data_IF_652798990789
#
_entry.id   IF_652798990789
#
_cell.length_a   1.000
_cell.length_b   1.000
_cell.length_c   1.000
_cell.angle_alpha   90.00
_cell.angle_beta   90.00
_cell.angle_gamma   90.00
#
_symmetry.space_group_name_H-M   'P 1'
#
loop_
_entity.id
_entity.type
_entity.pdbx_description
1 polymer ?
#
# COMPACT_ATOMS: atom_id res chain seq x y z
N UNK A 1 -15.56 9.94 44.12
CA UNK A 1 -14.77 9.54 44.94
C UNK A 1 -14.88 7.67 44.07
N UNK A 2 -14.80 7.40 42.97
CA UNK A 2 -14.63 6.03 42.36
C UNK A 2 -13.04 5.53 42.73
N UNK A 3 -13.10 4.85 43.31
CA UNK A 3 -11.66 4.17 43.68
C UNK A 3 -11.05 3.55 42.23
N UNK A 4 -9.88 3.77 42.60
CA UNK A 4 -8.80 3.20 41.42
C UNK A 4 -9.16 1.67 41.63
N UNK A 5 -10.00 0.91 40.65
CA UNK A 5 -9.75 -0.54 40.96
C UNK A 5 -8.68 -0.84 40.16
N UNK A 6 -7.55 -1.68 41.14
CA UNK A 6 -6.26 -2.04 40.81
C UNK A 6 -6.66 -3.23 39.60
N UNK A 7 -5.69 -3.31 38.64
CA UNK A 7 -5.80 -3.59 37.56
C UNK A 7 -5.62 -4.97 37.93
N UNK A 8 -6.92 -5.77 37.21
CA UNK A 8 -7.24 -6.96 37.66
C UNK A 8 -6.01 -7.55 36.46
N UNK A 9 -5.33 -9.13 36.78
CA UNK A 9 -4.18 -9.63 36.59
C UNK A 9 -4.36 -10.04 34.89
N UNK A 10 -3.65 -9.62 33.96
CA UNK A 10 -3.58 -9.83 32.43
C UNK A 10 -3.67 -11.07 32.58
N UNK A 11 -5.06 -11.78 31.60
CA UNK A 11 -5.67 -12.80 31.66
C UNK A 11 -4.73 -13.35 30.59
N UNK A 12 -4.26 -14.72 30.53
CA UNK A 12 -3.14 -15.87 30.38
C UNK A 12 -3.08 -15.53 28.50
N UNK A 13 -4.53 -15.49 28.15
CA UNK A 13 -4.38 -14.80 26.55
C UNK A 13 -4.19 -13.80 26.48
N UNK A 14 -4.29 -12.64 27.05
CA UNK A 14 -3.75 -11.40 26.58
C UNK A 14 -2.00 -11.73 26.68
N UNK A 15 -1.72 -12.36 27.96
CA UNK A 15 -0.49 -12.40 28.10
C UNK A 15 0.53 -12.97 27.16
N UNK A 16 -0.28 -14.53 26.13
CA UNK A 16 0.27 -14.94 25.28
C UNK A 16 0.26 -14.09 23.95
N UNK A 17 -0.50 -13.52 23.88
CA UNK A 17 -0.17 -12.54 22.95
C UNK A 17 0.81 -11.61 22.52
N UNK A 18 0.89 -10.75 23.16
CA UNK A 18 1.90 -9.66 24.10
C UNK A 18 3.16 -10.45 23.93
N UNK A 19 3.61 -12.12 24.33
CA UNK A 19 4.57 -12.70 24.16
C UNK A 19 4.83 -13.17 22.35
N UNK A 20 3.75 -13.73 21.87
CA UNK A 20 2.95 -13.35 20.65
C UNK A 20 4.41 -12.68 19.44
N UNK A 21 3.42 -11.87 20.01
CA UNK A 21 3.86 -10.37 18.91
C UNK A 21 5.01 -9.97 19.16
N UNK A 22 5.68 -9.96 20.43
CA UNK A 22 7.65 -9.38 20.73
C UNK A 22 8.22 -10.32 19.81
N UNK A 23 7.85 -11.93 20.59
CA UNK A 23 8.86 -12.77 19.02
C UNK A 23 8.72 -12.86 17.79
N UNK A 24 7.86 -12.65 17.51
CA UNK A 24 7.10 -12.29 16.20
C UNK A 24 7.94 -11.18 15.47
N UNK A 25 7.86 -9.88 16.25
CA UNK A 25 9.19 -8.57 16.14
C UNK A 25 10.61 -9.32 16.05
N UNK A 26 11.02 -10.28 17.28
CA UNK A 26 12.21 -10.54 17.23
C UNK A 26 12.25 -11.65 15.99
N UNK A 27 12.01 -12.22 15.80
CA UNK A 27 12.13 -12.97 14.61
C UNK A 27 12.35 -12.37 13.20
N UNK A 28 11.51 -10.89 13.12
CA UNK A 28 11.72 -10.05 11.68
C UNK A 28 13.10 -9.18 12.21
N UNK A 29 13.53 -9.22 13.23
CA UNK A 29 14.88 -9.09 13.28
C UNK A 29 15.81 -9.58 12.88
N UNK A 30 15.77 -10.99 13.24
CA UNK A 30 16.53 -11.98 13.06
C UNK A 30 16.84 -11.94 11.73
N UNK A 31 15.82 -11.96 11.02
CA UNK A 31 15.45 -12.33 9.58
C UNK A 31 16.02 -10.90 8.63
N UNK A 32 15.48 -9.90 8.75
CA UNK A 32 15.46 -8.71 7.86
C UNK A 32 16.05 -7.44 8.64
N UNK A 33 17.01 -7.49 10.16
CA UNK A 33 18.00 -6.45 10.16
C UNK A 33 19.03 -6.53 9.36
N UNK A 34 19.00 -4.86 9.01
CA UNK A 34 18.83 -3.66 9.22
C UNK A 34 17.57 -3.48 8.39
N UNK A 35 16.71 -4.22 7.35
CA UNK A 35 15.86 -4.02 6.60
C UNK A 35 16.55 -4.05 5.47
N UNK A 36 15.94 -4.33 3.96
CA UNK A 36 15.86 -4.44 2.83
C UNK A 36 15.71 -2.99 1.82
N UNK A 37 17.44 -2.69 1.89
CA UNK A 37 16.93 -1.25 0.86
C UNK A 37 16.89 -1.27 -0.74
N UNK A 38 15.99 -0.86 -0.56
CA UNK A 38 15.38 -1.35 -2.45
C UNK A 38 15.72 0.29 -3.05
N UNK A 39 15.80 0.05 -4.61
CA UNK A 39 15.92 1.12 -5.28
C UNK A 39 15.37 2.61 -5.12
N UNK A 40 13.67 2.44 -4.56
CA UNK A 40 13.62 3.39 -4.73
C UNK A 40 13.33 3.59 -2.75
N UNK A 41 13.82 3.08 -2.21
CA UNK A 41 14.55 3.17 -0.72
C UNK A 41 15.69 3.81 -0.50
N UNK A 42 16.66 3.44 -1.37
CA UNK A 42 17.85 4.11 -2.20
C UNK A 42 17.53 5.97 -1.88
N UNK A 43 16.37 6.45 -3.25
CA UNK A 43 16.14 7.06 -3.41
C UNK A 43 15.42 8.02 -2.44
N UNK A 44 15.03 7.98 -1.77
CA UNK A 44 14.01 8.58 -0.34
C UNK A 44 15.23 8.60 0.44
N UNK A 45 16.45 7.79 0.41
CA UNK A 45 17.26 8.20 1.52
C UNK A 45 18.15 9.03 1.02
N UNK A 46 18.45 8.67 -0.52
CA UNK A 46 19.43 10.04 -1.06
C UNK A 46 18.93 11.52 -0.68
N UNK A 47 17.41 11.68 -1.08
CA UNK A 47 17.09 12.92 -0.63
C UNK A 47 17.02 13.14 0.36
N UNK A 48 17.04 12.74 1.65
CA UNK A 48 17.21 12.96 2.85
C UNK A 48 18.67 13.23 3.05
N UNK A 49 19.89 12.73 2.67
CA UNK A 49 21.30 13.35 2.34
C UNK A 49 21.68 14.65 2.07
N UNK A 50 20.50 14.64 0.58
CA UNK A 50 20.53 15.71 0.00
C UNK A 50 20.49 16.92 0.52
N UNK A 51 19.06 17.18 1.58
CA UNK A 51 17.78 18.04 2.21
C UNK A 51 17.02 18.33 0.81
N UNK A 52 16.76 17.70 -0.11
CA UNK A 52 15.76 17.51 -1.27
C UNK A 52 14.39 17.10 -0.39
N UNK A 53 12.99 17.68 -1.35
CA UNK A 53 11.97 16.78 -1.00
C UNK A 53 11.49 17.08 -1.93
N UNK A 54 11.46 15.58 -3.27
CA UNK A 54 10.24 15.88 -4.57
C UNK A 54 9.17 14.97 -3.95
N UNK A 55 8.29 14.77 -5.10
CA UNK A 55 6.59 14.21 -5.11
C UNK A 55 7.13 12.93 -6.14
N UNK A 56 8.18 12.69 -6.34
CA UNK A 56 8.33 11.02 -7.19
C UNK A 56 7.85 10.02 -6.04
N UNK A 57 8.91 10.36 -4.79
CA UNK A 57 8.60 9.34 -4.01
C UNK A 57 7.57 10.11 -2.46
N UNK A 58 7.18 9.97 -1.55
CA UNK A 58 6.46 10.62 -0.77
C UNK A 58 7.36 11.56 0.05
N UNK A 59 6.84 13.02 -0.19
CA UNK A 59 7.92 13.60 1.03
C UNK A 59 7.54 13.71 2.43
N UNK A 60 7.10 13.10 2.57
CA UNK A 60 6.43 12.46 3.75
C UNK A 60 7.27 11.74 4.32
N UNK A 61 7.11 10.54 3.85
CA UNK A 61 8.27 9.48 4.02
C UNK A 61 9.34 9.69 4.07
N UNK A 62 10.34 10.84 3.37
CA UNK A 62 11.46 11.44 3.33
C UNK A 62 12.12 12.56 4.87
N UNK A 63 10.81 12.79 5.42
CA UNK A 63 10.28 13.72 6.53
C UNK A 63 10.23 12.51 7.70
N UNK A 64 9.72 11.58 7.81
CA UNK A 64 9.45 10.34 8.50
C UNK A 64 10.88 10.37 8.69
N UNK A 65 11.67 9.64 8.14
CA UNK A 65 12.65 8.69 7.69
C UNK A 65 13.73 9.56 8.32
N UNK A 66 13.83 10.57 7.66
CA UNK A 66 15.17 11.99 8.65
C UNK A 66 14.67 12.02 9.93
N UNK A 67 13.80 12.47 10.61
CA UNK A 67 13.10 11.89 12.32
C UNK A 67 13.58 11.04 12.57
N UNK A 68 13.35 9.67 12.35
CA UNK A 68 13.93 8.24 13.14
C UNK A 68 15.53 8.15 12.96
N UNK A 69 15.98 8.69 11.55
CA UNK A 69 17.11 8.59 11.17
C UNK A 69 18.27 8.27 12.30
N UNK A 70 17.93 9.30 13.14
CA UNK A 70 19.61 9.59 14.12
C UNK A 70 19.02 8.43 15.28
N UNK A 71 18.10 7.69 15.39
CA UNK A 71 18.18 7.03 16.17
C UNK A 71 18.78 5.51 15.78
N UNK A 72 19.11 5.58 14.55
CA UNK A 72 19.78 4.24 14.10
C UNK A 72 20.18 4.71 12.61
N UNK A 73 20.94 4.82 12.50
CA UNK A 73 21.24 5.22 10.87
C UNK A 73 20.70 4.93 9.73
N UNK A 74 20.70 5.01 8.54
CA UNK A 74 20.21 4.25 7.50
C UNK A 74 18.96 4.22 7.63
N UNK A 75 18.94 2.39 6.79
CA UNK A 75 17.95 1.80 6.69
C UNK A 75 17.00 1.07 8.12
N UNK A 76 18.14 1.02 9.39
CA UNK A 76 17.60 -0.03 10.21
C UNK A 76 16.35 1.15 11.34
N UNK A 77 16.53 2.57 11.23
CA UNK A 77 15.33 2.92 12.04
C UNK A 77 13.93 3.06 11.46
N UNK A 78 13.73 3.11 9.89
CA UNK A 78 12.51 2.98 9.24
C UNK A 78 12.17 1.72 9.51
N UNK A 79 13.11 0.79 8.97
CA UNK A 79 12.37 -0.81 9.47
C UNK A 79 12.24 -0.90 10.22
N UNK A 80 12.97 -0.41 11.40
CA UNK A 80 12.02 -0.83 13.12
C UNK A 80 10.52 -0.62 13.33
N UNK A 81 10.70 0.75 13.23
CA UNK A 81 8.93 1.22 13.05
C UNK A 81 8.53 0.69 12.51
N UNK A 82 8.42 0.47 11.33
CA UNK A 82 7.39 -0.76 10.42
C UNK A 82 7.44 -1.85 10.98
N UNK A 83 8.12 -2.71 11.50
CA UNK A 83 8.28 -3.83 12.12
C UNK A 83 7.68 -3.66 13.13
N UNK A 84 7.69 -2.70 13.80
CA UNK A 84 7.05 -2.45 15.25
C UNK A 84 5.50 -2.13 14.71
N UNK A 85 5.13 -1.28 13.81
CA UNK A 85 3.67 -1.05 13.76
C UNK A 85 2.79 -2.43 13.08
N UNK A 86 3.90 -3.20 12.56
CA UNK A 86 2.97 -3.98 12.05
C UNK A 86 2.53 -5.23 13.35
N UNK A 87 3.55 -5.42 14.10
CA UNK A 87 3.44 -6.41 15.14
C UNK A 87 2.69 -5.74 16.34
N UNK A 88 2.41 -4.58 16.35
CA UNK A 88 1.93 -3.80 17.52
C UNK A 88 0.20 -4.10 16.76
N UNK A 89 0.09 -3.67 15.64
CA UNK A 89 -1.11 -3.89 15.13
C UNK A 89 -1.30 -5.47 15.28
N UNK A 90 -0.95 -6.60 15.06
CA UNK A 90 -1.61 -7.82 15.41
C UNK A 90 -1.96 -8.40 16.29
N UNK A 91 -0.73 -7.59 17.02
CA UNK A 91 -0.85 -7.37 18.69
C UNK A 91 -2.04 -7.25 19.30
N UNK A 92 -2.30 -5.99 19.37
CA UNK A 92 -3.51 -5.55 19.46
C UNK A 92 -4.87 -5.55 19.33
N UNK A 93 -5.14 -6.17 18.08
CA UNK A 93 -5.87 -7.06 17.55
C UNK A 93 -6.07 -8.25 18.43
N UNK A 94 -5.25 -9.03 18.48
CA UNK A 94 -5.18 -10.02 19.11
C UNK A 94 -5.53 -10.12 20.89
N UNK A 95 -4.98 -9.17 21.67
CA UNK A 95 -5.21 -8.61 22.82
C UNK A 95 -6.74 -8.21 22.60
N UNK A 96 -7.37 -7.33 22.02
CA UNK A 96 -8.72 -7.29 21.85
C UNK A 96 -9.59 -8.46 21.77
N UNK A 97 -8.82 -9.44 21.24
CA UNK A 97 -10.00 -10.73 21.00
C UNK A 97 -9.67 -11.63 22.19
N UNK A 98 -9.01 -11.35 22.98
CA UNK A 98 -8.17 -12.26 24.42
C UNK A 98 -10.18 -12.43 25.05
N UNK A 99 -10.90 -11.30 25.41
CA UNK A 99 -12.13 -11.42 25.86
C UNK A 99 -13.19 -12.26 25.10
N UNK A 100 -12.94 -12.61 24.12
CA UNK A 100 -14.21 -13.61 23.35
C UNK A 100 -13.55 -15.09 23.28
N UNK A 101 -12.25 -15.14 22.75
CA UNK A 101 -12.03 -16.69 22.69
C UNK A 101 -9.96 -16.65 23.07
N UNK A 102 -9.11 -17.42 23.51
CA UNK A 102 -7.94 -17.63 23.32
C UNK A 102 -7.69 -17.89 21.89
N UNK A 103 -8.10 -19.13 21.27
CA UNK A 103 -8.42 -19.41 19.94
C UNK A 103 -8.14 -17.60 18.90
N UNK A 104 -8.93 -17.40 19.03
CA UNK A 104 -8.89 -16.03 18.04
C UNK A 104 -8.22 -15.19 18.98
N UNK A 105 -7.90 -14.90 19.73
CA UNK A 105 -6.37 -14.12 20.46
C UNK A 105 -5.23 -14.22 19.61
N UNK A 106 -5.05 -15.34 19.89
CA UNK A 106 -3.55 -16.25 19.47
C UNK A 106 -3.41 -16.21 17.88
N UNK A 107 -4.80 -16.21 17.06
CA UNK A 107 -4.77 -16.58 15.79
C UNK A 107 -4.26 -15.40 15.26
N UNK A 108 -4.71 -13.88 15.90
CA UNK A 108 -4.08 -13.09 15.04
C UNK A 108 -2.71 -12.54 14.90
N UNK A 109 -2.14 -12.86 15.80
CA UNK A 109 -0.05 -12.71 15.67
C UNK A 109 0.28 -13.87 14.88
N UNK A 110 -0.69 -14.72 14.81
CA UNK A 110 -0.17 -16.26 14.47
C UNK A 110 -0.92 -15.85 12.73
N UNK A 111 -1.44 -15.36 11.84
CA UNK A 111 -1.70 -14.93 10.43
C UNK A 111 -1.02 -13.65 10.03
N UNK A 112 0.01 -12.89 11.25
CA UNK A 112 0.77 -12.14 10.69
C UNK A 112 1.77 -12.62 10.41
N UNK A 113 2.07 -14.55 10.51
CA UNK A 113 3.41 -14.74 9.87
C UNK A 113 3.19 -15.29 8.46
N UNK A 114 1.82 -15.11 7.50
CA UNK A 114 1.00 -15.47 6.59
C UNK A 114 2.90 -15.17 5.53
N UNK A 115 2.92 -15.59 4.51
CA UNK A 115 3.89 -15.70 3.66
C UNK A 115 3.47 -14.09 2.82
N UNK A 116 2.30 -14.31 2.93
CA UNK A 116 2.36 -12.88 1.47
C UNK A 116 2.39 -11.73 2.72
N UNK A 117 2.11 -11.56 3.54
CA UNK A 117 2.12 -10.74 5.21
C UNK A 117 3.05 -10.05 5.58
N UNK A 118 3.82 -11.42 5.58
CA UNK A 118 5.09 -11.34 6.94
C UNK A 118 6.23 -11.05 5.57
N UNK A 119 6.56 -11.53 4.47
CA UNK A 119 7.39 -11.20 3.43
C UNK A 119 8.09 -9.71 3.22
N UNK A 120 7.10 -9.34 3.41
CA UNK A 120 7.24 -7.74 3.53
C UNK A 120 7.47 -6.69 3.95
N UNK A 121 7.69 -7.13 6.02
CA UNK A 121 7.67 -6.35 6.22
C UNK A 121 9.18 -5.81 6.39
N UNK A 122 10.19 -7.05 5.67
CA UNK A 122 11.49 -6.11 6.24
C UNK A 122 11.87 -5.21 4.56
N UNK A 123 10.66 -5.25 4.12
CA UNK A 123 11.30 -4.41 2.74
C UNK A 123 10.81 -3.20 2.97
N UNK A 124 11.90 -1.97 2.49
CA UNK A 124 11.70 0.04 2.92
C UNK A 124 10.70 -0.16 1.95
N UNK A 125 9.77 -0.45 1.57
CA UNK A 125 8.16 0.60 0.92
C UNK A 125 7.73 0.94 1.58
N UNK A 126 7.68 1.91 0.40
CA UNK A 126 6.32 3.20 1.29
C UNK A 126 5.05 2.12 1.18
N UNK A 127 5.15 1.35 -0.07
CA UNK A 127 3.65 0.30 0.13
C UNK A 127 3.20 -0.38 1.72
N UNK A 128 4.59 -0.61 1.68
CA UNK A 128 4.28 -1.28 3.35
C UNK A 128 4.20 -0.64 4.48
N UNK A 129 4.89 0.72 4.35
CA UNK A 129 4.76 1.50 5.46
C UNK A 129 3.68 2.16 5.30
N UNK A 130 2.96 2.43 4.38
CA UNK A 130 1.20 2.45 3.98
C UNK A 130 0.38 1.88 4.15
N UNK A 131 0.22 0.71 4.27
CA UNK A 131 0.08 -0.81 4.25
C UNK A 131 -0.21 -0.70 6.25
N UNK A 132 0.86 -0.74 6.87
CA UNK A 132 0.58 -1.16 8.15
C UNK A 132 0.69 0.35 8.66
N UNK A 133 0.35 1.22 8.10
CA UNK A 133 0.21 2.82 9.01
C UNK A 133 -1.35 2.79 9.15
N UNK A 134 -2.32 1.86 7.96
CA UNK A 134 -3.95 2.28 7.75
C UNK A 134 -4.56 0.70 8.76
N UNK A 135 -3.31 -0.86 8.34
CA UNK A 135 -3.71 -1.64 9.53
C UNK A 135 -4.00 -0.95 10.98
N UNK A 136 -2.71 -0.15 11.50
CA UNK A 136 -2.72 0.42 13.02
C UNK A 136 -4.15 1.19 12.88
N UNK A 137 -4.48 2.04 11.84
CA UNK A 137 -5.62 2.77 11.81
C UNK A 137 -6.74 2.14 12.22
N UNK A 138 -7.09 1.13 11.52
CA UNK A 138 -8.23 0.29 11.48
C UNK A 138 -8.36 -0.12 12.81
N UNK A 139 -7.33 -0.84 13.33
CA UNK A 139 -7.13 -1.79 14.68
C UNK A 139 -7.12 -0.66 15.72
N UNK A 140 -6.81 0.37 15.98
CA UNK A 140 -7.11 1.53 16.84
C UNK A 140 -8.46 1.80 17.04
N UNK A 141 -9.01 1.84 15.75
CA UNK A 141 -10.32 2.27 15.95
C UNK A 141 -11.12 0.93 16.21
N UNK A 142 -10.82 -0.15 15.72
CA UNK A 142 -11.40 -1.42 16.28
C UNK A 142 -11.45 -1.63 17.78
N UNK A 143 -10.36 -1.43 18.36
CA UNK A 143 -9.97 -1.89 20.14
C UNK A 143 -10.93 -0.49 20.57
N UNK A 144 -10.91 0.38 20.22
CA UNK A 144 -11.97 1.50 20.92
C UNK A 144 -12.97 2.03 20.91
N UNK A 145 -13.64 1.15 19.52
CA UNK A 145 -15.15 1.14 19.55
C UNK A 145 -16.51 0.89 20.52
N UNK A 146 -15.71 0.26 21.92
CA UNK A 146 -16.76 0.01 22.52
C UNK A 146 -16.19 0.57 23.86
N UNK A 147 -15.50 2.04 23.70
CA UNK A 147 -15.52 2.95 24.42
C UNK A 147 -16.34 4.18 24.25
N UNK A 148 -16.61 4.92 24.93
CA UNK A 148 -17.42 6.60 25.45
C UNK A 148 -16.27 8.04 25.49
N UNK A 149 -17.05 8.74 25.44
CA UNK A 149 -16.44 9.76 25.73
C UNK A 149 -14.83 10.15 25.21
N UNK A 150 -13.69 10.79 26.28
CA UNK A 150 -12.39 11.23 26.00
C UNK A 150 -12.27 10.24 25.35
N UNK A 151 -11.17 9.28 25.48
CA UNK A 151 -10.58 8.32 25.03
C UNK A 151 -11.08 7.99 23.73
N UNK A 152 -12.40 7.18 23.47
CA UNK A 152 -13.25 7.38 21.64
C UNK A 152 -12.62 8.22 20.85
N UNK A 153 -12.93 9.77 21.44
CA UNK A 153 -12.43 10.80 20.78
C UNK A 153 -11.17 10.54 19.80
N UNK A 154 -10.11 10.01 21.25
CA UNK A 154 -8.69 10.62 21.00
C UNK A 154 -8.62 9.25 19.79
N UNK A 155 -8.64 8.41 20.40
CA UNK A 155 -8.45 7.04 19.60
C UNK A 155 -9.12 7.48 18.07
N UNK A 156 -10.32 7.92 18.21
CA UNK A 156 -10.62 8.41 16.60
C UNK A 156 -9.79 9.62 15.91
N UNK A 157 -9.18 10.20 16.16
CA UNK A 157 -8.02 11.48 15.98
C UNK A 157 -7.09 10.68 15.77
N UNK A 158 -6.18 10.00 16.26
CA UNK A 158 -5.48 9.56 16.00
C UNK A 158 -5.43 8.02 14.95
N UNK A 159 -6.75 7.29 15.04
CA UNK A 159 -7.00 6.74 13.91
C UNK A 159 -7.53 7.50 12.12
N UNK A 160 -7.91 8.39 12.45
CA UNK A 160 -8.42 9.30 11.72
C UNK A 160 -6.87 10.25 10.96
N UNK A 161 -6.05 10.52 11.59
CA UNK A 161 -4.63 11.06 11.36
C UNK A 161 -3.52 10.30 11.16
N UNK A 162 -3.46 8.59 11.50
CA UNK A 162 -3.34 7.78 10.51
C UNK A 162 -3.48 7.61 9.02
N UNK A 163 -4.80 7.46 8.91
CA UNK A 163 -5.75 7.61 7.34
C UNK A 163 -5.10 8.58 6.99
N UNK A 164 -4.78 9.60 6.99
CA UNK A 164 -4.52 10.80 5.88
C UNK A 164 -3.27 10.55 6.23
N UNK A 165 -2.40 10.04 7.32
CA UNK A 165 -0.89 9.98 6.88
C UNK A 165 -0.75 9.15 5.80
N UNK A 166 -1.20 8.02 5.87
CA UNK A 166 -1.31 6.65 4.53
C UNK A 166 -1.74 7.36 3.41
N UNK A 167 -2.73 8.55 3.19
CA UNK A 167 -2.68 8.98 2.18
C UNK A 167 -1.51 9.99 1.65
N UNK A 168 -0.99 10.25 2.36
CA UNK A 168 0.18 11.25 1.96
C UNK A 168 1.50 10.41 1.60
N UNK A 169 1.24 9.02 2.02
CA UNK A 169 2.03 7.98 1.57
C UNK A 169 2.14 7.56 0.47
N UNK A 170 0.98 7.20 0.20
CA UNK A 170 0.41 6.64 -1.00
C UNK A 170 -0.49 7.20 -1.49
N UNK A 171 -0.76 8.51 -2.78
CA UNK A 171 -1.81 9.67 -2.93
C UNK A 171 -3.13 8.89 -4.09
N UNK A 172 -2.46 7.48 -4.52
CA UNK A 172 -3.33 7.32 -5.51
C UNK A 172 -4.64 6.17 -4.24
N UNK A 173 -4.45 5.96 -2.48
CA UNK A 173 -4.95 5.82 -1.89
C UNK A 173 -6.44 7.08 -1.83
N UNK A 174 -6.34 7.98 -2.15
CA UNK A 174 -7.61 9.09 -1.83
C UNK A 174 -8.47 8.06 -2.22
N UNK A 175 -8.80 7.68 -3.21
CA UNK A 175 -10.50 7.06 -3.35
C UNK A 175 -10.57 6.26 -2.36
N UNK A 176 -10.06 4.94 -2.18
CA UNK A 176 -9.87 4.16 -0.86
C UNK A 176 -9.93 5.17 0.26
N UNK A 177 -9.38 6.19 0.96
CA UNK A 177 -9.39 6.67 2.06
C UNK A 177 -10.77 6.72 2.70
N UNK A 178 -11.96 7.22 2.00
CA UNK A 178 -12.79 7.65 2.58
C UNK A 178 -13.85 6.15 2.99
N UNK A 179 -13.82 5.07 2.71
CA UNK A 179 -14.30 3.90 3.31
C UNK A 179 -13.98 3.86 4.44
N UNK A 180 -12.43 3.71 4.46
CA UNK A 180 -11.52 3.44 6.04
C UNK A 180 -11.90 4.32 7.03
N UNK A 181 -12.34 5.77 6.33
CA UNK A 181 -12.35 6.69 7.01
C UNK A 181 -13.81 7.16 7.95
N UNK A 182 -15.12 6.48 6.81
CA UNK A 182 -16.37 6.54 7.48
C UNK A 182 -16.05 5.01 8.78
N UNK A 183 -15.31 4.17 8.30
CA UNK A 183 -15.49 2.74 9.59
C UNK A 183 -14.70 3.79 10.82
N UNK A 184 -13.53 4.58 10.65
CA UNK A 184 -13.25 5.21 11.74
C UNK A 184 -13.98 5.81 12.47
N UNK A 185 -15.02 6.73 11.65
CA UNK A 185 -16.04 7.60 11.71
C UNK A 185 -16.82 6.99 13.08
N UNK A 186 -17.39 5.40 12.28
CA UNK A 186 -18.35 4.77 13.12
C UNK A 186 -18.35 3.47 12.63
N UNK A 187 -17.25 2.89 14.02
CA UNK A 187 -16.89 1.61 14.54
C UNK A 187 -17.83 0.37 14.63
N UNK A 188 -18.83 0.86 15.34
CA UNK A 188 -19.37 -0.05 16.15
C UNK A 188 -20.49 -0.52 15.09
N UNK A 189 -20.59 0.10 13.52
CA UNK A 189 -21.06 -0.38 12.60
C UNK A 189 -21.20 0.15 11.30
N UNK A 190 -21.38 -0.36 10.28
CA UNK A 190 -20.90 0.57 8.65
C UNK A 190 -22.10 0.80 8.35
N UNK A 191 -22.21 2.41 8.54
CA UNK A 191 -23.08 3.20 7.84
C UNK A 191 -23.14 3.72 6.48
N UNK A 192 -23.43 2.64 5.66
CA UNK A 192 -23.22 2.74 4.11
C UNK A 192 -23.69 4.10 3.79
N UNK A 193 -24.90 4.05 3.68
CA UNK A 193 -25.22 5.87 3.12
C UNK A 193 -24.89 6.87 4.01
N UNK A 194 -24.09 6.71 5.51
CA UNK A 194 -23.32 7.94 5.50
C UNK A 194 -22.05 7.93 5.05
N UNK A 195 -21.52 6.67 4.71
CA UNK A 195 -20.33 6.73 4.10
C UNK A 195 -20.29 6.76 2.65
N UNK A 196 -21.49 6.77 1.62
CA UNK A 196 -21.45 7.04 0.56
C UNK A 196 -22.01 9.06 0.66
N UNK A 197 -22.56 9.62 1.54
CA UNK A 197 -22.70 10.48 1.73
C UNK A 197 -21.44 12.00 1.71
N UNK A 198 -20.49 11.09 2.56
CA UNK A 198 -19.22 12.24 3.29
C UNK A 198 -18.43 11.91 1.98
N UNK A 199 -18.42 10.16 0.77
CA UNK A 199 -17.14 9.77 -0.22
C UNK A 199 -16.69 10.74 -0.73
N UNK A 200 -17.47 12.09 -1.71
CA UNK A 200 -16.85 12.83 -2.47
C UNK A 200 -16.02 14.15 -1.34
N UNK A 201 -16.99 15.15 -0.22
CA UNK A 201 -15.93 15.52 0.21
C UNK A 201 -14.93 14.98 0.85
N UNK A 202 -14.84 13.87 1.64
CA UNK A 202 -13.96 13.59 2.22
C UNK A 202 -12.38 13.31 1.11
N UNK A 203 -12.95 13.09 -0.35
CA UNK A 203 -12.03 12.94 -1.04
C UNK A 203 -10.98 14.66 -1.16
N UNK A 204 -12.61 15.15 -1.84
CA UNK A 204 -11.71 16.75 -1.67
C UNK A 204 -10.73 16.86 -0.56
N UNK A 205 -11.02 16.41 0.65
CA UNK A 205 -10.56 17.10 2.20
C UNK A 205 -9.05 16.34 2.21
N UNK A 206 -8.55 14.93 1.58
CA UNK A 206 -7.58 14.08 1.63
C UNK A 206 -6.84 14.75 0.34
N UNK A 207 -7.18 15.32 -0.50
CA UNK A 207 -6.79 16.00 -2.20
C UNK A 207 -6.31 17.33 -1.49
N UNK A 208 -6.73 18.56 -1.07
CA UNK A 208 -6.30 19.50 -0.16
C UNK A 208 -5.15 19.37 0.97
N UNK A 209 -5.60 18.17 1.71
CA UNK A 209 -4.50 17.36 2.62
C UNK A 209 -3.28 17.14 1.75
N UNK A 210 -3.29 16.35 0.78
CA UNK A 210 -2.04 16.27 -0.16
C UNK A 210 -1.91 17.85 -0.89
N UNK A 211 -2.09 18.50 -0.90
CA UNK A 211 -1.44 19.79 -1.60
C UNK A 211 -0.82 20.74 -0.63
N UNK A 212 -1.79 20.69 0.44
CA UNK A 212 -1.41 21.53 1.44
C UNK A 212 0.07 21.27 2.42
N UNK A 213 0.14 19.77 2.56
CA UNK A 213 1.27 19.26 2.96
C UNK A 213 2.39 19.37 1.98
N UNK A 214 2.11 18.41 0.84
CA UNK A 214 3.13 18.40 -0.06
C UNK A 214 3.63 19.70 -0.83
N UNK A 215 3.27 20.90 -0.90
CA UNK A 215 3.52 21.78 -1.74
C UNK A 215 3.23 22.93 -0.75
N UNK A 216 2.30 22.94 0.53
CA UNK A 216 2.26 24.41 0.97
C UNK A 216 3.67 24.26 2.27
N UNK A 217 3.61 23.15 3.52
CA UNK A 217 3.76 22.70 4.10
C UNK A 217 5.80 22.44 4.05
N UNK A 218 5.91 21.55 2.90
CA UNK A 218 6.96 20.97 2.79
C UNK A 218 7.81 21.46 1.50
N UNK A 219 6.77 22.22 0.82
CA UNK A 219 7.69 22.87 -0.42
C UNK A 219 8.03 22.01 -1.52
N UNK A 220 7.52 20.97 -1.27
CA UNK A 220 8.16 19.58 -2.11
C UNK A 220 8.21 20.14 -3.97
N UNK A 221 9.64 19.52 -4.29
CA UNK A 221 9.38 19.69 -5.71
C UNK A 221 8.43 19.19 -6.55
N UNK A 222 7.93 19.24 -7.84
CA UNK A 222 7.61 18.45 -8.37
C UNK A 222 7.63 18.23 -9.43
N UNK A 223 7.83 17.12 -9.70
CA UNK A 223 8.63 16.11 -10.53
C UNK A 223 7.76 15.31 -11.52
N UNK A 224 6.28 15.43 -11.76
CA UNK A 224 5.41 15.67 -12.13
C UNK A 224 4.93 13.72 -12.44
N UNK A 225 4.97 13.01 -11.41
CA UNK A 225 4.75 11.36 -11.27
C UNK A 225 3.62 11.00 -12.47
N UNK A 226 2.37 11.86 -12.31
CA UNK A 226 1.48 11.11 -12.96
C UNK A 226 1.46 11.60 -14.69
N UNK A 227 2.79 11.90 -14.78
CA UNK A 227 3.14 12.24 -17.03
C UNK A 227 3.63 10.66 -16.92
N UNK A 228 3.94 10.34 -15.69
CA UNK A 228 4.40 8.38 -15.94
C UNK A 228 3.56 7.68 -16.09
N UNK A 229 1.98 8.01 -16.14
CA UNK A 229 1.13 7.58 -16.31
C UNK A 229 0.35 7.84 -17.69
N UNK A 230 0.41 8.94 -17.92
CA UNK A 230 0.04 9.41 -19.68
C UNK A 230 0.98 8.80 -20.30
N UNK A 231 2.25 8.88 -20.15
CA UNK A 231 3.54 8.00 -21.19
C UNK A 231 3.04 6.54 -20.93
N UNK A 232 2.67 6.08 -20.05
CA UNK A 232 2.56 4.72 -20.26
C UNK A 232 0.97 4.39 -21.12
N UNK A 233 0.08 5.53 -20.83
CA UNK A 233 -0.79 4.88 -22.09
C UNK A 233 -0.54 6.15 -23.08
N UNK A 234 -0.03 6.60 -23.54
CA UNK A 234 0.45 7.13 -24.81
C UNK A 234 1.58 5.94 -25.76
N UNK A 235 1.98 5.31 -24.78
CA UNK A 235 2.29 4.32 -25.64
C UNK A 235 1.53 3.10 -25.73
N UNK A 236 0.57 2.84 -25.03
CA UNK A 236 -0.46 1.71 -24.70
C UNK A 236 -1.25 1.84 -25.83
N UNK A 237 -2.01 2.94 -25.98
CA UNK A 237 -2.79 3.59 -27.21
C UNK A 237 -1.97 3.22 -28.30
N UNK A 238 -1.06 4.25 -28.78
CA UNK A 238 -0.02 4.08 -29.98
C UNK A 238 0.22 2.43 -30.24
N UNK A 239 0.44 1.48 -29.53
CA UNK A 239 0.14 0.25 -30.23
C UNK A 239 -0.50 -0.46 -30.43
N UNK A 240 -1.83 -0.33 -29.77
CA UNK A 240 -3.33 -0.95 -30.00
C UNK A 240 -3.95 0.08 -31.71
N UNK A 241 -3.59 1.42 -31.10
CA UNK A 241 -4.34 2.07 -32.54
C UNK A 241 -3.38 2.08 -33.50
N UNK A 242 -1.69 1.57 -33.32
CA UNK A 242 -1.19 1.27 -34.83
C UNK A 242 -1.10 3.18 -35.34
N UNK A 243 -1.18 4.15 -34.51
CA UNK A 243 -0.79 5.40 -35.11
C UNK A 243 0.45 5.68 -33.46
N UNK A 244 1.07 6.81 -33.92
CA UNK A 244 2.06 7.84 -33.25
C UNK A 244 0.86 8.64 -32.28
N UNK A 245 0.55 8.32 -30.63
CA UNK A 245 0.29 9.93 -30.49
C UNK A 245 0.89 10.27 -29.50
N UNK A 246 2.27 9.98 -29.22
CA UNK A 246 3.40 10.76 -28.13
C UNK A 246 3.18 11.78 -29.07
N UNK A 247 3.75 13.45 -28.37
CA UNK A 247 3.44 14.83 -28.66
C UNK A 247 5.11 14.97 -29.98
N UNK A 248 5.68 14.09 -30.27
CA UNK A 248 7.00 14.28 -31.21
C UNK A 248 6.89 13.52 -32.16
N UNK A 249 7.05 13.96 -32.86
CA UNK A 249 7.84 12.91 -34.20
C UNK A 249 9.36 11.87 -34.35
N UNK A 250 8.63 10.65 -34.14
CA UNK A 250 9.53 9.94 -34.40
C UNK A 250 10.38 9.39 -35.85
N UNK A 251 11.44 9.04 -36.28
CA UNK A 251 11.94 8.82 -37.09
C UNK A 251 11.43 7.29 -37.52
N UNK A 252 11.48 6.97 -38.70
CA UNK A 252 10.86 5.37 -39.25
C UNK A 252 11.30 4.68 -38.28
N UNK A 253 12.20 4.55 -37.85
CA UNK A 253 13.31 3.24 -37.14
C UNK A 253 12.23 3.23 -35.71
N UNK A 254 12.57 4.43 -35.13
CA UNK A 254 11.93 5.32 -34.11
C UNK A 254 10.16 4.57 -33.83
N UNK A 255 9.21 5.20 -34.88
CA UNK A 255 7.89 5.09 -34.41
C UNK A 255 7.94 3.46 -35.07
N UNK A 256 8.44 2.56 -35.89
CA UNK A 256 8.44 1.12 -35.82
C UNK A 256 8.63 0.50 -34.11
N UNK A 257 9.68 0.93 -33.77
CA UNK A 257 10.01 0.37 -32.40
C UNK A 257 8.92 0.84 -31.46
N UNK A 258 8.28 2.31 -31.27
CA UNK A 258 7.02 2.70 -30.66
C UNK A 258 5.85 1.80 -30.86
N UNK A 259 5.55 1.52 -31.61
CA UNK A 259 3.76 1.33 -32.31
C UNK A 259 4.15 -0.64 -31.89
N UNK A 260 5.39 -1.54 -32.17
CA UNK A 260 5.54 -2.96 -32.36
C UNK A 260 6.19 -3.09 -30.97
N UNK A 261 7.60 -2.20 -30.89
CA UNK A 261 7.94 -3.11 -29.60
C UNK A 261 8.38 -2.59 -28.59
N UNK A 262 7.94 -1.22 -28.22
CA UNK A 262 7.97 -0.54 -26.70
C UNK A 262 7.19 -0.52 -25.95
N UNK A 263 5.83 -1.47 -26.11
CA UNK A 263 5.01 -1.88 -25.44
C UNK A 263 5.08 -3.05 -24.26
N UNK A 264 4.97 -2.82 -22.99
CA UNK A 264 4.99 -3.97 -22.26
C UNK A 264 3.47 -3.73 -21.06
N UNK A 265 2.46 -4.59 -22.04
CA UNK A 265 1.18 -4.11 -20.16
C UNK A 265 1.92 -4.18 -18.69
N UNK A 266 2.93 -4.68 -18.55
CA UNK A 266 3.38 -4.91 -17.28
C UNK A 266 4.10 -3.55 -16.77
N UNK A 267 5.16 -2.50 -17.45
CA UNK A 267 6.10 -1.77 -16.70
C UNK A 267 5.99 -0.63 -18.10
N UNK A 268 5.95 0.70 -17.26
CA UNK A 268 6.24 1.68 -18.20
C UNK A 268 7.48 2.02 -18.18
N UNK A 269 8.07 1.53 -17.18
CA UNK A 269 9.84 1.72 -17.06
C UNK A 269 10.84 1.19 -18.38
N UNK A 270 10.17 0.09 -19.48
CA UNK A 270 10.72 0.35 -21.08
C UNK A 270 11.13 1.59 -21.68
N UNK A 271 9.98 2.42 -21.06
CA UNK A 271 10.14 3.55 -21.72
C UNK A 271 11.63 4.21 -21.90
N UNK A 272 12.27 4.29 -19.77
CA UNK A 272 13.09 5.39 -19.57
C UNK A 272 14.33 4.58 -19.27
N UNK A 273 14.51 2.96 -19.15
CA UNK A 273 15.56 1.74 -18.89
C UNK A 273 15.84 1.31 -19.11
N UNK A 274 15.46 0.40 -20.14
CA UNK A 274 15.33 -0.59 -21.18
C UNK A 274 15.72 -0.41 -22.79
N UNK A 275 16.37 -0.74 -23.18
CA UNK A 275 16.75 -1.24 -24.45
C UNK A 275 15.54 -2.05 -25.29
N UNK A 276 14.87 -1.86 -26.28
CA UNK A 276 15.59 -0.60 -27.57
C UNK A 276 15.03 0.87 -26.87
N UNK A 277 14.23 0.62 -25.99
CA UNK A 277 13.15 2.06 -26.12
C UNK A 277 13.49 2.85 -25.35
N UNK A 278 14.75 3.01 -24.43
CA UNK A 278 14.99 4.25 -23.46
C UNK A 278 15.47 5.60 -24.20
N UNK A 279 15.14 5.32 -25.62
CA UNK A 279 14.87 7.02 -26.20
C UNK A 279 13.67 7.77 -26.31
N UNK A 280 12.89 7.15 -25.49
CA UNK A 280 11.31 7.35 -25.84
C UNK A 280 11.45 8.67 -24.80
N UNK A 281 11.88 8.11 -23.42
CA UNK A 281 12.00 9.22 -22.37
C UNK A 281 13.40 10.18 -22.65
N UNK A 282 14.25 9.91 -23.11
CA UNK A 282 15.49 10.32 -23.48
C UNK A 282 14.80 11.79 -24.23
N UNK A 283 13.86 11.42 -25.21
CA UNK A 283 13.11 12.28 -26.29
C UNK A 283 12.55 13.17 -25.65
N UNK A 284 11.56 13.01 -24.94
CA UNK A 284 10.69 13.53 -24.17
C UNK A 284 11.75 14.67 -23.00
N UNK A 285 12.48 14.16 -22.21
CA UNK A 285 12.72 15.03 -21.24
C UNK A 285 14.24 16.24 -21.38
N UNK A 286 14.76 14.95 -22.23
CA UNK A 286 16.48 15.95 -22.81
C UNK A 286 16.16 16.62 -24.27
N UNK A 287 15.52 16.03 -25.07
CA UNK A 287 15.47 16.35 -26.67
C UNK A 287 14.28 17.40 -26.37
N UNK A 288 13.12 17.08 -26.04
CA UNK A 288 12.38 17.74 -27.07
C UNK A 288 11.36 18.80 -25.24
N UNK A 289 12.37 18.51 -24.22
CA UNK A 289 11.69 19.21 -23.04
C UNK A 289 10.36 19.17 -22.29
N UNK A 290 9.47 18.06 -23.04
CA UNK A 290 8.07 18.07 -22.89
C UNK A 290 7.61 17.43 -21.84
N UNK A 291 8.36 16.43 -20.97
CA UNK A 291 8.36 16.16 -19.73
C UNK A 291 7.56 17.42 -18.31
N UNK A 292 6.53 16.94 -17.76
CA UNK A 292 6.45 18.29 -16.82
C UNK A 292 5.53 19.75 -17.32
N UNK A 293 5.44 19.64 -18.62
CA UNK A 293 4.68 20.86 -19.38
C UNK A 293 3.11 19.66 -19.75
N UNK A 294 2.25 20.56 -19.94
CA UNK A 294 1.22 20.52 -20.40
C UNK A 294 0.83 19.86 -21.91
N UNK A 295 2.05 19.81 -22.44
CA UNK A 295 2.02 18.65 -23.19
C UNK A 295 1.68 17.65 -24.06
N UNK A 296 2.28 16.65 -23.14
CA UNK A 296 2.14 15.52 -22.41
C UNK A 296 0.49 15.42 -22.06
N UNK A 297 0.21 16.28 -21.33
CA UNK A 297 -1.10 15.74 -20.89
C UNK A 297 -2.15 16.27 -21.76
N UNK A 298 -2.08 17.19 -22.75
CA UNK A 298 -2.79 17.43 -23.78
C UNK A 298 -2.76 16.03 -24.96
N UNK A 299 -1.64 15.80 -25.26
CA UNK A 299 -1.53 14.52 -26.17
C UNK A 299 -2.13 13.45 -25.32
N UNK A 300 -2.12 12.89 -24.42
CA UNK A 300 -3.17 12.06 -23.48
C UNK A 300 -4.42 12.15 -23.59
N UNK A 301 -5.35 13.49 -23.28
CA UNK A 301 -6.37 13.86 -23.17
C UNK A 301 -6.83 13.43 -24.81
N UNK A 302 -5.96 14.04 -26.08
CA UNK A 302 -6.62 13.91 -27.08
C UNK A 302 -6.25 12.13 -27.65
N UNK A 303 -5.31 11.71 -26.84
CA UNK A 303 -5.23 10.13 -28.00
C UNK A 303 -6.42 8.77 -27.21
N UNK A 304 -6.60 9.80 -25.73
CA UNK A 304 -7.67 9.09 -25.02
C UNK A 304 -9.03 8.97 -26.00
N UNK A 305 -9.76 10.45 -26.19
CA UNK A 305 -10.46 10.72 -26.92
C UNK A 305 -11.17 10.53 -28.38
N UNK A 306 -9.27 10.66 -28.57
CA UNK A 306 -9.43 9.93 -30.38
C UNK A 306 -9.63 8.40 -30.25
N UNK A 307 -8.74 7.68 -29.91
CA UNK A 307 -8.99 5.96 -29.45
C UNK A 307 -9.26 5.84 -28.32
N UNK A 308 -10.32 5.69 -27.94
CA UNK A 308 -11.08 5.01 -26.45
C UNK A 308 -11.01 3.87 -26.20
N UNK A 309 -11.06 2.86 -27.32
CA UNK A 309 -10.90 1.33 -27.44
C UNK A 309 -9.35 1.19 -27.12
N UNK A 310 -8.44 1.53 -27.99
CA UNK A 310 -7.06 1.03 -27.59
C UNK A 310 -6.68 1.71 -25.73
N UNK A 311 -7.25 3.09 -25.51
CA UNK A 311 -6.92 3.08 -24.20
C UNK A 311 -7.62 1.83 -23.39
N UNK A 312 -8.81 1.51 -23.53
CA UNK A 312 -9.61 0.47 -22.96
C UNK A 312 -8.79 -0.64 -22.69
N UNK A 313 -7.79 -1.35 -24.33
CA UNK A 313 -7.60 -2.39 -23.99
C UNK A 313 -6.14 -2.45 -23.39
N UNK A 314 -5.67 -1.18 -23.53
CA UNK A 314 -3.96 -1.15 -22.58
C UNK A 314 -4.48 -1.45 -21.60
N UNK A 315 -5.29 -0.62 -20.84
CA UNK A 315 -5.54 -0.54 -19.35
C UNK A 315 -6.26 -1.67 -18.68
N UNK A 316 -6.67 -3.03 -19.89
CA UNK A 316 -7.28 -4.19 -19.54
C UNK A 316 -6.02 -5.03 -19.49
N UNK A 317 -5.51 -4.75 -20.51
CA UNK A 317 -4.36 -5.75 -20.35
C UNK A 317 -3.39 -5.83 -19.17
N UNK A 318 -3.16 -4.31 -19.22
CA UNK A 318 -2.38 -3.80 -17.85
C UNK A 318 -3.10 -4.16 -16.36
N UNK A 319 -4.16 -4.33 -16.16
CA UNK A 319 -4.97 -4.85 -14.88
C UNK A 319 -5.22 -6.37 -14.76
N UNK A 320 -4.89 -7.01 -15.95
CA UNK A 320 -5.01 -8.61 -16.07
C UNK A 320 -3.78 -8.75 -15.45
N UNK A 321 -2.48 -8.13 -16.40
CA UNK A 321 -1.12 -8.57 -15.97
C UNK A 321 -0.68 -8.44 -14.71
N UNK A 322 -1.17 -7.14 -13.37
CA UNK A 322 -1.55 -6.93 -12.77
C UNK A 322 -1.93 -7.96 -11.56
N UNK A 323 -3.29 -8.26 -11.83
CA UNK A 323 -4.40 -9.34 -11.21
C UNK A 323 -3.68 -10.87 -11.30
N UNK A 324 -3.15 -11.30 -12.11
CA UNK A 324 -2.78 -12.82 -12.22
C UNK A 324 -1.31 -12.80 -12.74
N UNK A 325 -0.87 -12.35 -13.12
CA UNK A 325 1.16 -11.84 -12.96
C UNK A 325 1.45 -12.50 -11.76
N UNK A 326 2.85 -13.16 -11.96
CA UNK A 326 3.56 -13.48 -10.47
C UNK A 326 4.86 -12.38 -10.52
N UNK A 327 4.72 -11.52 -11.07
CA UNK A 327 5.84 -10.19 -11.18
C UNK A 327 6.07 -10.01 -9.90
N UNK A 328 6.70 -10.57 -9.49
CA UNK A 328 7.07 -10.33 -7.84
C UNK A 328 8.63 -10.01 -7.67
N UNK A 329 9.36 -8.97 -7.75
CA UNK A 329 10.46 -8.45 -7.37
C UNK A 329 10.55 -8.32 -6.08
N UNK A 330 10.81 -9.40 -4.89
CA UNK A 330 10.77 -8.84 -3.39
C UNK A 330 12.88 -9.40 -2.90
N UNK A 331 13.28 -8.42 -2.37
CA UNK A 331 14.55 -8.73 -1.34
C UNK A 331 15.48 -8.37 -3.14
N UNK A 332 16.05 -7.42 -3.73
CA UNK A 332 16.86 -7.36 -4.00
C UNK A 332 17.60 -6.29 -3.53
N UNK A 333 18.76 -6.61 -3.60
CA UNK A 333 19.74 -5.88 -3.13
C UNK A 333 19.85 -4.70 -3.69
N UNK A 334 20.32 -4.72 -5.14
CA UNK A 334 20.67 -3.95 -6.39
C UNK A 334 20.19 -4.14 -7.54
N UNK A 335 19.94 -2.73 -7.91
CA UNK A 335 19.14 -3.58 -9.80
C UNK A 335 20.26 -3.53 -10.66
N UNK A 336 21.01 -2.71 -10.31
CA UNK A 336 22.34 -3.04 -11.35
C UNK A 336 22.53 -4.59 -11.14
N UNK A 337 22.99 -5.16 -10.13
CA UNK A 337 23.25 -5.94 -9.55
C UNK A 337 22.42 -7.36 -9.22
N UNK A 338 21.97 -7.94 -9.67
CA UNK A 338 20.30 -8.63 -9.25
C UNK A 338 20.96 -9.95 -8.35
N UNK A 339 22.02 -10.27 -9.12
CA UNK A 339 22.86 -11.37 -8.77
C UNK A 339 23.16 -10.97 -7.10
N UNK A 340 23.70 -10.03 -6.50
CA UNK A 340 23.82 -9.89 -5.39
C UNK A 340 23.10 -11.06 -3.94
N UNK A 341 23.80 -10.80 -3.53
CA UNK A 341 23.14 -11.60 -2.31
C UNK A 341 23.26 -10.89 -0.73
N UNK A 342 21.45 -10.54 -0.97
CA UNK A 342 20.56 -10.43 0.57
C UNK A 342 21.00 -10.88 1.54
N UNK A 343 21.61 -10.34 2.70
CA UNK A 343 22.15 -10.42 3.86
C UNK A 343 22.91 -12.18 3.89
N UNK A 344 24.46 -12.25 3.02
CA UNK A 344 25.41 -13.38 2.99
C UNK A 344 25.38 -13.69 4.45
N UNK A 345 25.44 -15.05 4.69
CA UNK A 345 25.50 -16.32 5.75
C UNK A 345 24.18 -15.94 6.64
N UNK A 346 23.38 -15.64 6.71
CA UNK A 346 22.02 -15.65 7.10
C UNK A 346 21.30 -17.11 6.66
N UNK A 347 21.62 -18.10 7.87
CA UNK A 347 20.21 -19.29 7.47
C UNK A 347 18.72 -18.76 7.63
N UNK A 348 18.35 -18.44 8.07
CA UNK A 348 17.13 -17.65 8.64
C UNK A 348 16.40 -16.98 7.28
N UNK A 349 16.99 -16.16 6.80
CA UNK A 349 17.13 -15.71 5.47
C UNK A 349 16.74 -16.35 4.39
N UNK A 350 17.86 -17.23 4.51
CA UNK A 350 17.93 -18.01 3.11
C UNK A 350 16.52 -19.18 3.01
N UNK A 351 16.53 -19.77 4.14
CA UNK A 351 15.09 -20.65 4.30
C UNK A 351 13.86 -20.27 4.24
N UNK A 352 13.84 -18.48 4.35
CA UNK A 352 12.17 -17.63 4.13
C UNK A 352 12.66 -17.38 2.61
N UNK A 353 13.43 -16.94 1.98
CA UNK A 353 13.78 -17.30 0.77
C UNK A 353 13.40 -18.47 -0.66
N UNK A 354 13.91 -19.74 0.26
CA UNK A 354 13.45 -20.88 -0.21
C UNK A 354 11.79 -20.96 -0.01
N UNK A 355 10.97 -20.89 0.96
CA UNK A 355 10.18 -21.02 0.76
C UNK A 355 9.33 -20.07 -0.15
N UNK A 356 9.31 -18.58 -0.12
CA UNK A 356 8.89 -17.59 -1.11
C UNK A 356 8.86 -18.11 -2.60
N UNK A 357 10.07 -18.80 -2.84
CA UNK A 357 10.33 -18.98 -3.98
C UNK A 357 9.42 -20.01 -4.47
N UNK A 358 9.59 -20.98 -3.58
CA UNK A 358 8.78 -22.11 -3.64
C UNK A 358 7.18 -22.06 -4.12
N UNK A 359 6.33 -20.95 -3.10
CA UNK A 359 5.61 -20.55 -2.69
C UNK A 359 4.86 -19.15 -4.14
N UNK A 360 6.13 -18.45 -4.53
CA UNK A 360 5.97 -17.46 -5.42
C UNK A 360 4.87 -17.62 -6.90
N UNK A 361 4.77 -19.20 -7.64
CA UNK A 361 3.99 -19.12 -8.78
C UNK A 361 2.85 -19.50 -8.25
N UNK A 362 2.62 -19.50 -6.54
CA UNK A 362 1.26 -20.31 -6.18
C UNK A 362 0.36 -18.89 -6.34
N UNK A 363 -1.17 -18.96 -5.97
CA UNK A 363 -2.36 -17.85 -6.07
C UNK A 363 -1.89 -16.94 -4.63
N UNK A 364 -1.11 -17.13 -4.24
CA UNK A 364 -0.61 -16.69 -2.68
C UNK A 364 -0.12 -15.55 -2.96
N UNK A 365 0.62 -15.29 -4.20
CA UNK A 365 1.60 -14.07 -4.68
C UNK A 365 0.92 -13.51 -5.70
N UNK A 366 -0.72 -14.00 -6.14
CA UNK A 366 -1.08 -12.94 -7.16
C UNK A 366 -2.17 -11.89 -6.56
N UNK A 367 -2.22 -10.95 -6.88
CA UNK A 367 -3.03 -10.11 -6.28
C UNK A 367 -4.39 -10.00 -6.74
N UNK A 368 -4.69 -10.34 -7.99
CA UNK A 368 -6.40 -10.86 -7.96
C UNK A 368 -6.89 -12.03 -6.82
N UNK A 369 -6.18 -12.65 -6.28
CA UNK A 369 -6.31 -13.70 -5.35
C UNK A 369 -6.94 -12.58 -3.99
N UNK A 370 -6.28 -12.04 -3.96
CA UNK A 370 -6.24 -11.09 -2.28
C UNK A 370 -7.16 -9.96 -2.39
N UNK A 371 -7.55 -9.83 -3.88
CA UNK A 371 -9.14 -8.66 -4.06
C UNK A 371 -9.76 -10.14 -4.33
N UNK A 372 -10.33 -10.97 -4.42
CA UNK A 372 -11.37 -11.83 -4.96
C UNK A 372 -11.43 -11.88 -2.89
N UNK A 373 -10.39 -12.75 -2.31
CA UNK A 373 -10.33 -12.57 -0.84
C UNK A 373 -10.88 -11.40 0.00
N UNK A 374 -10.79 -10.39 -0.39
CA UNK A 374 -11.61 -8.96 0.23
C UNK A 374 -12.37 -8.62 -0.02
N UNK A 375 -13.04 -9.40 -1.44
CA UNK A 375 -14.52 -9.06 -1.32
C UNK A 375 -15.52 -10.25 -1.11
N UNK A 376 -14.76 -11.52 -0.82
CA UNK A 376 -15.63 -12.96 -0.15
C UNK A 376 -15.71 -12.28 1.64
N UNK A 377 -14.74 -11.82 1.71
CA UNK A 377 -14.50 -11.13 2.87
C UNK A 377 -15.82 -10.03 3.24
N UNK A 378 -15.87 -9.15 2.64
CA UNK A 378 -16.43 -8.15 2.56
C UNK A 378 -17.88 -8.65 2.08
N UNK A 379 -18.76 -9.60 1.41
CA UNK A 379 -19.93 -9.81 0.86
C UNK A 379 -20.88 -10.36 2.31
N UNK A 380 -19.80 -11.61 3.00
CA UNK A 380 -19.68 -12.33 4.15
C UNK A 380 -20.04 -10.96 5.45
N UNK A 381 -19.23 -10.29 5.85
CA UNK A 381 -19.48 -9.42 7.09
C UNK A 381 -20.75 -7.98 6.41
N UNK A 382 -20.97 -8.15 4.97
CA UNK A 382 -22.30 -7.16 4.86
C UNK A 382 -23.54 -7.78 5.51
N UNK A 383 -23.51 -8.86 5.89
CA UNK A 383 -25.08 -9.24 6.79
C UNK A 383 -24.39 -9.22 7.81
N UNK A 384 -23.34 -8.74 8.42
CA UNK A 384 -22.94 -8.54 9.79
C UNK A 384 -22.35 -6.86 9.89
N UNK A 385 -22.86 -6.29 8.83
CA UNK A 385 -23.02 -4.87 8.93
C UNK A 385 -23.27 -4.06 9.98
N UNK A 386 -23.96 -4.48 10.82
CA UNK A 386 -24.62 -3.83 12.81
C UNK A 386 -23.67 -3.88 13.24
N UNK A 387 -22.69 -5.13 13.55
CA UNK A 387 -22.02 -5.02 14.07
C UNK A 387 -20.63 -4.28 14.00
N UNK A 388 -19.26 -4.38 14.88
CA UNK A 388 -18.15 -3.87 14.93
C UNK A 388 -17.46 -4.74 14.30
N UNK A 389 -17.41 -6.22 14.10
CA UNK A 389 -16.89 -6.54 13.28
C UNK A 389 -16.90 -6.90 11.63
N UNK A 390 -18.33 -6.96 11.62
CA UNK A 390 -18.80 -6.76 10.00
C UNK A 390 -18.23 -5.26 9.42
N UNK A 391 -18.48 -3.76 10.64
CA UNK A 391 -17.93 -2.80 10.08
C UNK A 391 -16.31 -2.79 9.77
N UNK A 392 -15.88 -3.44 10.66
CA UNK A 392 -14.32 -3.38 10.74
C UNK A 392 -14.28 -4.32 9.29
N UNK A 393 -14.35 -5.40 9.05
CA UNK A 393 -14.19 -6.14 7.74
C UNK A 393 -14.81 -5.24 6.57
N UNK A 394 -15.95 -4.56 6.35
CA UNK A 394 -16.37 -3.90 5.40
C UNK A 394 -15.24 -2.36 5.44
N UNK A 395 -14.85 -1.79 6.31
CA UNK A 395 -14.62 -0.63 6.31
C UNK A 395 -12.50 -1.19 5.62
N UNK A 396 -12.31 -2.15 5.89
CA UNK A 396 -10.42 -2.61 6.15
C UNK A 396 -10.54 -3.18 4.11
N UNK A 397 -11.79 -4.28 4.16
CA UNK A 397 -11.93 -5.02 2.90
C UNK A 397 -12.25 -4.25 1.61
N UNK A 398 -12.87 -3.22 1.73
CA UNK A 398 -13.82 -2.48 0.73
C UNK A 398 -12.73 -1.20 0.78
N UNK A 399 -12.07 -0.56 1.41
CA UNK A 399 -10.86 0.12 1.12
C UNK A 399 -10.09 -0.64 0.31
N UNK A 400 -9.85 -1.43 0.42
CA UNK A 400 -8.61 -2.23 -0.41
C UNK A 400 -9.21 -2.65 -1.22
N UNK A 401 -10.51 -3.23 -1.43
CA UNK A 401 -11.39 -3.47 -2.80
C UNK A 401 -10.70 -1.92 -3.88
N UNK A 402 -11.34 -1.16 -3.30
CA UNK A 402 -11.70 0.21 -4.29
C UNK A 402 -9.74 0.47 -4.46
N UNK A 403 -8.74 0.51 -3.23
CA UNK A 403 -7.58 0.55 -3.93
C UNK A 403 -6.91 -0.02 -4.74
N UNK A 404 -7.19 -1.35 -4.56
CA UNK A 404 -6.48 -2.34 -6.12
C UNK A 404 -7.51 -1.82 -7.06
N UNK A 405 -8.80 -1.88 -7.07
CA UNK A 405 -9.42 -1.41 -8.47
C UNK A 405 -9.10 0.01 -9.14
N UNK A 406 -8.17 1.03 -8.15
CA UNK A 406 -7.64 2.24 -9.00
C UNK A 406 -6.36 2.03 -9.98
N UNK A 407 -5.61 0.92 -9.44
CA UNK A 407 -4.92 0.58 -10.33
C UNK A 407 -4.85 0.47 -12.18
N UNK A 408 -6.42 0.24 -12.42
CA UNK A 408 -7.21 0.37 -13.92
C UNK A 408 -6.72 1.39 -14.36
N UNK A 409 -7.02 2.49 -13.37
CA UNK A 409 -6.73 4.25 -14.42
C UNK A 409 -5.32 4.58 -13.65
N UNK A 410 -4.09 4.44 -12.72
CA UNK A 410 -3.10 4.75 -12.53
C UNK A 410 -1.86 4.10 -12.17
N UNK A 411 -2.36 2.93 -12.23
CA UNK A 411 -0.92 1.81 -12.41
C UNK A 411 -0.25 2.14 -13.57
N UNK A 412 0.92 1.82 -12.82
CA UNK A 412 2.07 1.80 -14.22
C UNK A 412 3.52 0.42 -14.51
N UNK A 413 2.97 -0.23 -13.05
CA UNK A 413 3.95 -1.41 -13.56
C UNK A 413 2.96 -2.51 -12.22
N UNK A 414 2.90 -3.88 -12.86
CA UNK A 414 1.95 -4.93 -12.38
C UNK A 414 2.89 -5.65 -11.29
N UNK A 415 3.16 -5.30 -10.11
CA UNK A 415 4.21 -5.41 -8.95
C UNK A 415 2.92 -6.12 -7.60
N UNK A 416 3.39 -6.92 -7.47
CA UNK A 416 2.27 -7.61 -6.43
C UNK A 416 2.49 -6.18 -5.01
N UNK A 417 3.14 -5.99 -4.88
CA UNK A 417 3.20 -5.03 -3.45
C UNK A 417 2.20 -4.26 -3.62
N UNK A 418 2.04 -3.84 -4.80
CA UNK A 418 0.31 -2.60 -4.84
C UNK A 418 -0.88 -3.47 -4.10
N UNK A 419 -0.66 -4.59 -4.22
CA UNK A 419 -1.75 -5.42 -3.42
C UNK A 419 -1.85 -5.66 -1.62
N UNK A 420 -1.04 -5.09 -1.58
CA UNK A 420 -0.06 -5.57 -0.09
C UNK A 420 -1.33 -4.92 1.32
N UNK A 421 -1.75 -3.74 0.89
CA UNK A 421 -2.99 -3.19 1.70
C UNK A 421 -4.12 -4.41 1.73
N UNK A 422 -4.75 -5.47 0.64
CA UNK A 422 -5.55 -6.15 0.55
C UNK A 422 -4.89 -7.32 0.92
N UNK A 423 -3.81 -8.03 1.38
CA UNK A 423 -3.65 -9.11 1.95
C UNK A 423 -3.50 -8.48 3.66
N UNK A 424 -3.18 -7.61 3.90
CA UNK A 424 -3.28 -6.55 5.34
C UNK A 424 -4.95 -6.92 6.16
N UNK A 425 -5.54 -5.81 5.22
CA UNK A 425 -6.92 -6.06 5.23
C UNK A 425 -7.94 -7.52 5.58
N UNK A 426 -7.13 -8.75 4.74
CA UNK A 426 -7.89 -9.72 4.51
C UNK A 426 -7.76 -10.62 5.56
N UNK A 427 -6.26 -10.91 6.11
CA UNK A 427 -5.22 -11.20 7.11
C UNK A 427 -5.88 -10.85 8.27
N UNK A 428 -6.13 -9.67 8.61
CA UNK A 428 -6.84 -9.06 9.56
C UNK A 428 -8.01 -9.28 10.33
N UNK A 429 -9.26 -9.46 8.90
CA UNK A 429 -10.20 -9.44 8.72
C UNK A 429 -10.93 -10.71 9.30
N UNK A 430 -10.18 -11.80 8.77
CA UNK A 430 -10.32 -13.44 9.47
C UNK A 430 -10.49 -13.47 10.93
N UNK A 431 -9.67 -13.37 12.01
CA UNK A 431 -9.62 -13.68 13.25
C UNK A 431 -10.73 -12.77 13.57
N UNK A 432 -11.25 -11.32 13.32
CA UNK A 432 -12.43 -10.77 13.37
C UNK A 432 -14.15 -11.52 13.47
N UNK A 433 -14.11 -11.85 12.28
CA UNK A 433 -15.18 -12.46 11.88
C UNK A 433 -15.55 -13.89 12.44
N UNK A 434 -14.25 -15.13 13.00
CA UNK A 434 -14.66 -15.68 13.03
C UNK A 434 -15.56 -15.89 14.36
N UNK A 435 -15.11 -15.12 15.33
CA UNK A 435 -16.13 -14.82 16.54
C UNK A 435 -17.13 -14.75 16.07
N UNK A 436 -17.94 -14.79 17.37
CA UNK A 436 -19.40 -14.48 17.58
C UNK A 436 -19.58 -12.89 17.69
N UNK A 437 -20.88 -12.61 16.72
CA UNK A 437 -20.94 -11.14 16.88
C UNK A 437 -21.58 -10.56 17.86
N UNK A 438 -21.11 -9.66 18.21
CA UNK A 438 -21.33 -8.84 19.35
C UNK A 438 -22.60 -7.98 19.15
N UNK A 439 -23.67 -8.68 19.52
CA UNK A 439 -24.62 -7.58 19.57
C UNK A 439 -24.81 -6.67 20.78
N UNK A 440 -25.09 -5.52 20.35
CA UNK A 440 -25.31 -4.19 22.07
C UNK A 440 -26.00 -4.89 22.25
N UNK A 441 -26.36 -5.08 23.62
CA UNK A 441 -27.51 -4.68 24.38
C UNK A 441 -28.08 -3.23 24.12
N UNK A 442 -29.39 -3.33 23.73
CA UNK A 442 -29.78 -1.77 23.11
C UNK A 442 -30.11 -1.19 24.65
#
# INVERSE_FOLDING_TARGET
MRRFEMTSPMSFARLLVVLLAVAGFGLTLVIFYPGVMTYDAKFVYEDIAKHTLGDWQSPVMTVLWSVVDPLAPGSASIFLLMAAMYWLSFGLLGYALADRSMGLAVSSPVLALMPPAFFFVGIIWRDVLFGVTWLLAAIVAFVESDREGKDRILAQAVALFLCGFGVLLRPNSLIAAPILAAYIIWPARFRWRRAALIFVPAIAIFFGLVQFIYYGALGATRQHPLQSIMVFDLGGISHFAKENEFPVRWNDREQELVLNCCYRPTEWDIYWRLEPCKFVMHRLEAGEKLFGTSAITEAWARAVARHPIAYVEHRASFMWNFLSGSNLTIWVANVENPSETLFPGRPAFAALRAVHDALKPTPLFRAGSWLLVSMAIMIFAWRRRDTREGAFAIGVCGSAIVYVLTFFAVGVASDFRYAYWAVLASVASVPVLLGPPTLRRG
#
